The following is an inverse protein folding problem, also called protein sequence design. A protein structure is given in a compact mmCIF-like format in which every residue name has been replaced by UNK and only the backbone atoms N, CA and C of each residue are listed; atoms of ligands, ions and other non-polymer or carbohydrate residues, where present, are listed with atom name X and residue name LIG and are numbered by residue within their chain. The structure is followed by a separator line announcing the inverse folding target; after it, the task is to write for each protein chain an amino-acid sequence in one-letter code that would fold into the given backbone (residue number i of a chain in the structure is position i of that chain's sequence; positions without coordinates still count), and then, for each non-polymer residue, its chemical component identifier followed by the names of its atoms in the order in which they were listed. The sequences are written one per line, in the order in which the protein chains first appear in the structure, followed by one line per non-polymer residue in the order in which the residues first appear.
data_IF_458520759524
#
_entry.id   IF_458520759524
#
_cell.length_a   1.000
_cell.length_b   1.000
_cell.length_c   1.000
_cell.angle_alpha   90.00
_cell.angle_beta   90.00
_cell.angle_gamma   90.00
#
_symmetry.space_group_name_H-M   'P 1'
#
loop_
_entity.id
_entity.type
_entity.pdbx_description
1 polymer ?
#
# COMPACT_ATOMS: atom_id res chain seq x y z
N UNK A 1 -13.78 -11.97 11.41
CA UNK A 1 -14.52 -12.86 10.47
C UNK A 1 -15.90 -13.32 11.57
N UNK A 2 -14.98 -13.35 13.39
CA UNK A 2 -16.07 -13.55 15.13
C UNK A 2 -16.72 -12.42 14.54
N UNK A 3 -17.42 -11.11 14.65
CA UNK A 3 -17.81 -10.29 14.82
C UNK A 3 -19.42 -10.26 13.63
N UNK A 4 -20.20 -10.64 13.80
CA UNK A 4 -21.91 -10.48 13.62
C UNK A 4 -21.77 -9.23 12.29
N UNK A 5 -22.20 -9.67 11.65
CA UNK A 5 -22.47 -8.45 10.31
C UNK A 5 -20.56 -8.01 9.64
N UNK A 6 -19.47 -8.22 10.08
CA UNK A 6 -18.40 -7.85 9.14
C UNK A 6 -17.81 -9.26 8.30
N UNK A 7 -17.62 -8.57 7.29
CA UNK A 7 -16.81 -9.74 6.13
C UNK A 7 -15.54 -9.33 6.25
N UNK A 8 -14.38 -9.55 6.25
CA UNK A 8 -13.44 -9.62 5.59
C UNK A 8 -13.16 -10.38 4.43
N UNK A 9 -12.01 -9.94 3.17
CA UNK A 9 -11.47 -10.96 2.22
C UNK A 9 -9.69 -10.64 2.26
N UNK A 10 -9.20 -11.32 2.08
CA UNK A 10 -7.63 -11.09 1.93
C UNK A 10 -7.48 -10.89 0.27
N UNK A 11 -6.76 -10.20 -0.65
CA UNK A 11 -6.90 -9.31 -1.83
C UNK A 11 -5.20 -10.12 -1.91
N UNK A 12 -5.01 -9.77 -3.42
CA UNK A 12 -3.31 -10.25 -4.11
C UNK A 12 -2.39 -11.32 -3.75
N UNK A 13 -3.19 -12.18 -3.10
CA UNK A 13 -3.04 -13.70 -2.95
C UNK A 13 -2.23 -13.98 -2.06
N UNK A 14 -1.10 -12.93 -1.00
CA UNK A 14 -0.52 -13.11 -0.14
C UNK A 14 -0.62 -12.39 0.93
N UNK A 15 0.06 -10.79 0.73
CA UNK A 15 0.64 -9.86 1.93
C UNK A 15 -0.30 -8.93 1.73
N UNK A 16 -1.08 -8.71 0.79
CA UNK A 16 -1.95 -7.88 -0.08
C UNK A 16 -2.88 -6.97 1.10
N UNK A 17 -3.47 -6.11 0.64
CA UNK A 17 -4.85 -5.53 1.08
C UNK A 17 -6.43 -6.27 1.41
N UNK A 18 -6.51 -5.94 2.05
CA UNK A 18 -7.94 -6.78 2.68
C UNK A 18 -8.92 -5.82 2.56
N UNK A 19 -10.13 -6.25 1.92
CA UNK A 19 -11.69 -5.47 1.90
C UNK A 19 -12.54 -6.25 3.49
N UNK A 20 -12.69 -4.77 3.74
CA UNK A 20 -13.76 -5.05 4.96
C UNK A 20 -14.85 -4.69 4.07
N UNK A 21 -16.44 -5.44 4.79
CA UNK A 21 -17.35 -5.22 4.60
C UNK A 21 -18.22 -5.06 5.94
N UNK A 22 -19.38 -4.12 6.26
CA UNK A 22 -19.89 -3.88 7.45
C UNK A 22 -21.20 -4.10 7.33
N UNK A 23 -21.81 -5.21 7.57
CA UNK A 23 -23.67 -5.08 7.03
C UNK A 23 -23.99 -5.06 5.88
N UNK A 24 -22.84 -5.15 5.15
CA UNK A 24 -23.10 -5.53 3.30
C UNK A 24 -22.42 -4.33 2.43
N UNK A 25 -22.51 -3.38 3.02
CA UNK A 25 -21.62 -1.86 2.89
C UNK A 25 -20.09 -1.83 2.76
N UNK A 26 -19.57 -1.09 2.04
CA UNK A 26 -18.31 -1.46 1.44
C UNK A 26 -17.13 -0.63 2.60
N UNK A 27 -16.02 -0.89 2.88
CA UNK A 27 -15.30 0.29 3.84
C UNK A 27 -15.27 1.87 3.40
N UNK A 28 -15.37 1.61 2.09
CA UNK A 28 -15.58 3.51 2.04
C UNK A 28 -16.87 4.12 2.65
N UNK A 29 -17.82 2.90 2.70
CA UNK A 29 -18.86 3.66 3.58
C UNK A 29 -18.91 3.22 5.40
N UNK A 30 -17.51 3.19 5.32
CA UNK A 30 -17.40 2.68 7.37
C UNK A 30 -16.68 3.63 7.20
N UNK A 31 -16.80 4.18 8.66
CA UNK A 31 -15.35 5.15 9.18
C UNK A 31 -14.55 3.93 9.93
N UNK A 32 -13.03 4.48 10.07
CA UNK A 32 -12.17 3.40 10.52
C UNK A 32 -11.23 4.51 10.92
N UNK A 33 -11.62 4.52 12.71
CA UNK A 33 -10.24 5.28 13.34
C UNK A 33 -9.56 5.12 14.02
N UNK A 34 -7.85 5.36 14.08
CA UNK A 34 -7.47 5.28 14.98
C UNK A 34 -7.20 6.28 16.18
N UNK A 35 -7.06 5.96 17.44
CA UNK A 35 -7.32 7.38 18.09
C UNK A 35 -7.83 8.69 18.41
N UNK A 36 -9.35 8.05 17.45
CA UNK A 36 -10.38 9.35 16.90
C UNK A 36 -9.76 9.48 15.80
N UNK A 37 -8.97 9.73 15.03
CA UNK A 37 -8.58 10.27 13.68
C UNK A 37 -8.94 9.24 12.50
N UNK A 38 -9.95 9.26 11.46
CA UNK A 38 -10.04 8.79 10.33
C UNK A 38 -9.27 8.56 9.98
N UNK A 39 -8.97 7.04 9.15
CA UNK A 39 -7.75 6.56 8.24
C UNK A 39 -8.20 6.26 6.82
N UNK A 40 -9.57 6.77 6.55
CA UNK A 40 -9.71 6.37 5.62
C UNK A 40 -9.17 6.91 4.23
N UNK A 41 -8.64 6.71 3.15
CA UNK A 41 -8.28 8.11 2.02
C UNK A 41 -8.82 9.31 1.78
N UNK A 42 -8.28 10.25 1.49
CA UNK A 42 -9.16 11.10 1.34
C UNK A 42 -9.56 11.37 -0.14
N UNK A 43 -9.12 10.43 -0.85
CA UNK A 43 -9.51 11.00 -2.02
C UNK A 43 -10.50 9.14 -2.81
N UNK A 44 -10.12 8.10 -1.90
CA UNK A 44 -11.18 7.35 -2.64
C UNK A 44 -11.99 6.87 -1.48
N UNK A 45 -11.76 7.33 -0.42
CA UNK A 45 -12.50 6.63 0.93
C UNK A 45 -11.87 5.33 1.03
N UNK A 46 -10.81 5.03 0.47
CA UNK A 46 -10.27 3.19 0.70
C UNK A 46 -9.84 3.00 2.06
N UNK A 47 -9.79 1.97 2.59
CA UNK A 47 -8.58 1.40 3.66
C UNK A 47 -7.68 0.82 2.91
N UNK A 48 -6.13 1.12 3.10
CA UNK A 48 -5.68 0.22 2.68
C UNK A 48 -4.61 -0.62 3.61
N UNK A 49 -5.13 -1.66 3.96
CA UNK A 49 -4.93 -2.40 5.38
C UNK A 49 -3.29 -3.13 4.92
N UNK A 50 -2.81 -3.00 4.18
CA UNK A 50 -1.50 -3.37 4.12
C UNK A 50 -0.55 -1.84 4.49
N UNK A 51 -1.24 -0.84 4.75
CA UNK A 51 -0.21 0.16 5.60
C UNK A 51 -0.51 0.37 7.11
N UNK A 52 -1.24 -0.53 7.33
CA UNK A 52 -1.62 -1.05 8.90
C UNK A 52 -1.11 -2.52 9.59
N UNK A 53 -0.12 -3.16 9.12
CA UNK A 53 0.06 -4.46 9.56
C UNK A 53 0.46 -4.18 11.45
N UNK A 54 0.13 -4.90 11.87
CA UNK A 54 0.31 -4.29 12.95
C UNK A 54 -0.36 -4.02 14.31
N UNK A 55 -1.17 -2.94 13.73
CA UNK A 55 -2.32 -2.59 14.40
C UNK A 55 -2.68 -2.97 15.34
N UNK A 56 -2.97 -4.24 15.43
CA UNK A 56 -3.36 -4.90 16.25
C UNK A 56 -2.91 -5.61 17.53
N UNK A 57 -1.81 -5.43 17.15
CA UNK A 57 0.15 -5.98 18.40
C UNK A 57 -0.39 -4.73 19.21
N UNK A 58 -0.65 -3.48 18.71
CA UNK A 58 -0.72 -1.97 19.38
C UNK A 58 -2.01 -1.79 20.30
N UNK A 59 -3.26 -2.29 19.38
CA UNK A 59 -4.26 -2.30 20.34
C UNK A 59 -4.96 -2.26 21.46
N UNK A 60 -5.44 -1.18 22.44
CA UNK A 60 -5.81 -1.56 23.79
C UNK A 60 -7.05 -2.02 24.11
N UNK A 61 -8.24 -1.18 22.38
CA UNK A 61 -9.41 -1.60 22.42
C UNK A 61 -9.75 -1.46 21.09
N UNK A 62 -10.61 -2.16 20.64
CA UNK A 62 -11.81 -2.17 19.46
C UNK A 62 -12.99 -1.88 19.39
N UNK A 63 -13.70 -1.02 18.98
CA UNK A 63 -15.28 -0.84 19.19
C UNK A 63 -15.64 -0.76 18.06
N UNK A 64 -16.96 -1.74 17.80
CA UNK A 64 -17.46 -1.68 16.11
C UNK A 64 -18.90 -1.17 16.37
N UNK A 65 -19.42 0.44 15.87
CA UNK A 65 -20.67 0.40 16.15
C UNK A 65 -21.25 0.27 14.57
N UNK A 66 -22.13 -0.20 14.92
CA UNK A 66 -22.94 -0.74 13.50
C UNK A 66 -23.77 0.50 13.31
N UNK A 67 -24.31 1.03 12.10
CA UNK A 67 -25.74 1.50 11.56
C UNK A 67 -25.07 3.04 11.86
N UNK A 68 -25.78 3.96 11.61
CA UNK A 68 -25.89 5.09 11.65
C UNK A 68 -25.78 5.70 12.90
N UNK A 69 -25.23 5.18 13.84
CA UNK A 69 -25.23 5.31 14.89
C UNK A 69 -24.19 6.77 15.33
N UNK A 70 -24.40 7.56 15.85
CA UNK A 70 -23.49 8.75 16.16
C UNK A 70 -22.02 8.78 15.50
N UNK A 71 -21.72 8.51 14.44
CA UNK A 71 -20.97 9.51 13.91
C UNK A 71 -20.25 10.46 14.32
N UNK A 72 -19.45 11.22 15.30
CA UNK A 72 -19.14 12.89 15.83
C UNK A 72 -18.26 13.16 14.92
N UNK A 73 -18.25 12.67 13.65
CA UNK A 73 -16.79 12.92 12.38
C UNK A 73 -17.66 13.38 11.02
N UNK A 74 -17.41 13.78 9.74
CA UNK A 74 -18.12 14.57 8.90
C UNK A 74 -17.08 13.43 8.04
N UNK A 75 -17.25 12.46 8.13
CA UNK A 75 -16.86 10.81 7.08
C UNK A 75 -17.79 9.83 7.12
N UNK A 76 -18.42 9.65 5.71
CA UNK A 76 -18.89 8.41 5.35
C UNK A 76 -19.02 7.02 6.67
N UNK A 77 -20.41 6.88 7.28
CA UNK A 77 -20.01 6.24 7.82
C UNK A 77 -21.65 5.13 8.33
N UNK A 78 -22.49 5.36 7.33
CA UNK A 78 -23.74 4.35 6.85
C UNK A 78 -23.58 3.03 6.98
N UNK A 79 -22.31 2.52 6.90
CA UNK A 79 -22.05 1.32 7.45
C UNK A 79 -21.90 0.60 9.00
N UNK A 80 -21.34 2.16 9.28
CA UNK A 80 -20.93 1.69 10.89
C UNK A 80 -19.23 2.33 10.89
N UNK A 81 -19.17 2.61 11.93
CA UNK A 81 -17.70 2.78 12.74
C UNK A 81 -16.97 2.21 13.92
N UNK A 82 -15.92 1.94 12.86
CA UNK A 82 -14.76 0.71 13.67
C UNK A 82 -13.44 1.89 14.53
N UNK A 83 -13.57 1.78 15.42
CA UNK A 83 -12.75 3.13 16.14
C UNK A 83 -11.38 1.90 16.59
N UNK A 84 -10.22 2.19 16.88
CA UNK A 84 -9.00 1.53 17.30
C UNK A 84 -8.48 2.41 18.20
N UNK A 85 -8.56 1.88 19.70
CA UNK A 85 -7.65 2.56 20.97
C UNK A 85 -6.12 1.75 21.04
N UNK A 86 -5.21 3.02 21.32
CA UNK A 86 -4.00 2.37 21.54
C UNK A 86 -3.31 3.46 22.52
N UNK A 87 -4.26 3.56 23.66
CA UNK A 87 -3.35 4.92 24.33
C UNK A 87 -2.62 4.41 25.88
N UNK A 88 -1.65 4.53 25.74
CA UNK A 88 -0.38 3.94 26.51
C UNK A 88 -0.73 4.51 28.26
N UNK A 89 -1.64 5.08 28.65
CA UNK A 89 -2.10 5.00 29.76
C UNK A 89 -3.54 4.20 30.94
N UNK A 90 -3.63 3.10 28.99
CA UNK A 90 -4.96 2.33 29.29
C UNK A 90 -4.05 1.15 29.53
N UNK A 91 -3.04 0.54 29.66
CA UNK A 91 -2.21 -0.51 29.56
C UNK A 91 -1.73 -0.84 30.53
N UNK A 92 -1.69 -1.93 30.94
CA UNK A 92 -1.10 -2.76 32.28
C UNK A 92 0.38 -2.66 31.79
N UNK A 93 1.54 -2.77 33.06
CA UNK A 93 3.01 -2.56 33.06
C UNK A 93 3.10 -4.35 32.22
N UNK A 94 3.74 -4.37 31.48
CA UNK A 94 4.55 -5.50 30.69
C UNK A 94 5.50 -5.97 29.86
N UNK A 95 6.15 -6.88 29.29
CA UNK A 95 6.30 -6.33 28.31
C UNK A 95 6.15 -8.53 27.10
N UNK A 96 6.50 -8.35 26.29
CA UNK A 96 6.71 -8.96 24.91
C UNK A 96 7.36 -9.38 24.35
N UNK A 97 8.00 -11.00 24.03
CA UNK A 97 8.46 -11.25 22.95
C UNK A 97 7.71 -12.59 21.90
N UNK A 98 6.99 -11.72 20.31
CA UNK A 98 6.90 -12.53 19.85
C UNK A 98 7.53 -13.26 18.57
N UNK A 99 7.46 -14.82 18.53
CA UNK A 99 7.87 -15.60 17.82
C UNK A 99 7.11 -15.95 16.92
N UNK A 100 6.60 -15.74 15.70
CA UNK A 100 5.43 -16.47 14.71
C UNK A 100 6.47 -17.13 13.44
N UNK A 101 5.76 -18.57 13.27
CA UNK A 101 6.12 -19.29 11.91
C UNK A 101 5.29 -19.88 11.59
N UNK A 102 4.96 -19.39 9.96
CA UNK A 102 3.44 -19.70 9.73
C UNK A 102 4.03 -20.67 7.79
N UNK A 103 2.94 -20.99 7.39
CA UNK A 103 3.08 -21.43 5.98
C UNK A 103 3.82 -20.57 4.80
N UNK A 104 4.52 -21.35 3.88
CA UNK A 104 4.72 -19.90 2.54
C UNK A 104 6.07 -19.52 3.09
N UNK A 105 6.95 -20.01 4.45
CA UNK A 105 7.56 -19.17 5.06
C UNK A 105 7.86 -18.10 5.68
N UNK A 106 6.13 -17.84 6.15
CA UNK A 106 5.87 -16.66 6.59
C UNK A 106 6.89 -16.68 8.14
N UNK A 107 7.91 -15.44 8.23
CA UNK A 107 7.85 -15.47 10.02
C UNK A 107 7.80 -13.97 10.37
N UNK A 108 7.61 -13.90 11.42
CA UNK A 108 7.50 -12.57 12.87
C UNK A 108 7.90 -12.64 13.79
N UNK A 109 8.19 -11.75 13.97
CA UNK A 109 9.45 -11.27 14.75
C UNK A 109 9.30 -9.84 16.20
N UNK A 110 8.57 -9.88 16.57
CA UNK A 110 8.09 -8.66 17.63
C UNK A 110 9.24 -8.67 18.87
N UNK A 111 8.65 -6.99 19.17
CA UNK A 111 8.81 -7.04 20.97
C UNK A 111 8.60 -5.64 21.26
N UNK A 112 7.30 -5.93 22.12
CA UNK A 112 6.79 -4.80 23.10
C UNK A 112 6.86 -4.43 24.92
N UNK A 113 6.76 -3.15 24.83
CA UNK A 113 6.64 -3.45 26.09
C UNK A 113 6.09 -1.77 26.75
N UNK A 114 5.39 -2.22 28.12
CA UNK A 114 4.16 -1.10 28.69
C UNK A 114 4.72 -0.92 29.57
N UNK A 115 5.29 0.63 30.25
CA UNK A 115 5.36 0.46 31.91
C UNK A 115 4.54 0.80 32.62
N UNK A 116 3.12 0.84 31.87
CA UNK A 116 1.95 0.56 33.30
C UNK A 116 2.15 2.15 33.38
N UNK A 117 0.53 2.39 34.30
CA UNK A 117 0.77 4.11 34.70
C UNK A 117 1.05 3.85 35.90
N UNK A 118 2.53 5.07 36.31
CA UNK A 118 3.04 5.20 37.59
C UNK A 118 2.20 6.15 38.64
N UNK A 119 2.29 6.18 39.69
CA UNK A 119 2.04 7.47 40.34
C UNK A 119 1.82 9.13 40.31
N UNK A 120 2.38 8.94 39.57
CA UNK A 120 2.56 10.62 38.83
C UNK A 120 1.06 10.86 37.73
N UNK A 121 1.08 9.88 37.38
CA UNK A 121 0.17 9.69 36.26
C UNK A 121 0.47 9.00 34.57
N UNK A 122 2.29 8.84 34.65
CA UNK A 122 2.71 8.80 33.31
C UNK A 122 2.29 7.45 32.68
N UNK A 123 2.36 6.93 31.35
CA UNK A 123 2.88 5.79 30.98
C UNK A 123 3.37 5.81 29.42
N UNK A 124 4.21 4.90 29.34
CA UNK A 124 4.72 4.78 28.41
C UNK A 124 4.91 3.19 27.67
N UNK A 125 4.63 3.27 25.85
CA UNK A 125 4.18 2.02 25.54
C UNK A 125 5.43 1.93 24.25
N UNK A 126 5.64 0.68 24.17
CA UNK A 126 6.28 0.96 22.75
C UNK A 126 6.18 -0.57 22.30
N UNK A 127 6.33 -1.04 20.67
CA UNK A 127 6.48 -1.92 20.19
C UNK A 127 7.16 -1.43 18.65
N UNK A 128 8.16 -2.82 18.39
CA UNK A 128 9.02 -3.03 17.10
C UNK A 128 8.84 -4.69 16.60
N UNK A 129 8.04 -4.74 15.32
CA UNK A 129 8.60 -5.64 14.49
C UNK A 129 8.65 -5.79 13.37
N UNK A 130 8.94 -7.49 12.88
CA UNK A 130 9.41 -7.25 11.46
C UNK A 130 8.70 -8.95 11.08
N UNK A 131 8.37 -8.83 10.13
CA UNK A 131 7.98 -9.84 9.17
C UNK A 131 8.35 -10.39 7.85
N UNK A 132 7.87 -11.77 7.66
CA UNK A 132 8.58 -11.91 6.21
C UNK A 132 8.18 -13.12 5.49
N UNK A 133 7.88 -13.37 4.60
CA UNK A 133 6.96 -14.55 3.89
C UNK A 133 7.41 -14.67 2.40
N UNK A 134 7.19 -15.76 1.81
CA UNK A 134 6.97 -15.79 0.51
C UNK A 134 5.65 -15.47 -0.26
N UNK A 135 4.32 -15.80 0.59
CA UNK A 135 3.15 -16.16 0.16
C UNK A 135 2.48 -17.42 -0.51
N UNK A 136 1.05 -17.25 -0.29
CA UNK A 136 0.33 -18.15 -0.61
C UNK A 136 0.30 -18.48 -2.24
N UNK A 137 0.51 -17.51 -2.93
CA UNK A 137 0.28 -17.61 -4.25
C UNK A 137 2.35 -17.13 -4.95
N UNK A 138 2.01 -18.07 -5.95
CA UNK A 138 3.66 -18.04 -6.44
C UNK A 138 4.29 -16.19 -6.40
N UNK A 139 5.50 -16.07 -6.27
CA UNK A 139 6.29 -14.65 -6.76
C UNK A 139 4.82 -13.59 -6.44
N UNK A 140 4.99 -14.05 -4.84
CA UNK A 140 4.18 -12.79 -3.49
C UNK A 140 4.36 -12.83 -2.53
N UNK A 141 6.02 -12.99 -2.45
CA UNK A 141 7.09 -12.56 -1.21
C UNK A 141 6.02 -10.84 -0.74
N UNK A 142 7.11 -10.69 0.31
CA UNK A 142 6.24 -9.61 0.94
C UNK A 142 7.78 -9.46 2.16
N UNK A 143 7.58 -8.29 2.83
CA UNK A 143 7.94 -8.39 4.16
C UNK A 143 7.55 -6.77 4.61
N UNK A 144 7.44 -6.49 5.69
CA UNK A 144 7.17 -5.27 6.18
C UNK A 144 8.02 -4.91 7.75
N UNK A 145 7.74 -4.02 8.27
CA UNK A 145 8.29 -3.35 9.61
C UNK A 145 6.57 -2.83 10.35
N UNK A 146 6.40 -2.91 11.45
CA UNK A 146 5.51 -2.09 12.72
C UNK A 146 6.40 -1.65 13.60
N UNK A 147 5.97 -0.31 13.92
CA UNK A 147 7.04 0.28 14.88
C UNK A 147 5.39 1.54 15.65
N UNK A 148 5.88 1.41 16.93
CA UNK A 148 4.76 2.28 18.01
C UNK A 148 5.74 2.65 18.83
N UNK A 149 5.07 4.26 19.19
CA UNK A 149 5.77 4.39 20.16
C UNK A 149 4.82 5.44 20.84
N UNK A 150 4.08 5.43 22.17
CA UNK A 150 3.34 6.18 23.04
C UNK A 150 3.90 6.86 24.17
N UNK A 151 3.52 7.94 24.55
CA UNK A 151 3.68 8.60 26.24
C UNK A 151 1.97 9.43 26.42
N UNK A 152 1.48 8.75 27.41
CA UNK A 152 0.39 9.20 28.22
C UNK A 152 0.58 9.66 29.75
N UNK A 153 -0.24 10.54 29.89
CA UNK A 153 -0.77 11.31 31.17
C UNK A 153 -1.86 11.13 31.69
N UNK A 154 -1.91 10.85 32.64
CA UNK A 154 -3.32 10.63 33.17
C UNK A 154 -3.33 10.60 34.96
N UNK A 155 -3.11 11.51 35.46
CA UNK A 155 -3.17 11.04 36.85
C UNK A 155 -4.42 11.15 37.46
N UNK A 156 -4.21 10.53 38.45
CA UNK A 156 -5.42 10.38 39.37
C UNK A 156 -6.23 11.38 39.93
N UNK A 157 -7.40 11.72 39.59
CA UNK A 157 -7.99 13.11 39.92
C UNK A 157 -8.20 13.80 38.96
N UNK A 158 -7.07 14.19 38.38
CA UNK A 158 -6.96 15.08 36.84
C UNK A 158 -8.34 15.14 36.02
N UNK A 159 -8.35 16.14 36.08
CA UNK A 159 -9.44 16.64 34.64
C UNK A 159 -9.03 16.55 33.56
N UNK A 160 -7.65 16.24 32.88
CA UNK A 160 -7.15 16.07 31.96
C UNK A 160 -6.40 14.88 31.88
N UNK A 161 -6.51 14.12 30.35
CA UNK A 161 -5.86 12.64 30.05
C UNK A 161 -5.38 13.32 28.76
N UNK A 162 -3.99 13.05 28.35
CA UNK A 162 -2.97 12.98 27.38
C UNK A 162 -2.38 12.17 26.98
N UNK A 163 -2.10 11.91 25.55
CA UNK A 163 -2.18 11.21 24.73
C UNK A 163 -0.95 11.56 23.66
N UNK A 164 0.35 11.00 23.60
CA UNK A 164 0.77 10.88 22.36
C UNK A 164 1.62 10.07 21.83
N UNK A 165 1.02 9.12 20.59
CA UNK A 165 1.77 8.31 19.73
C UNK A 165 2.47 8.44 18.73
N UNK A 166 2.90 7.71 18.28
CA UNK A 166 3.59 7.48 16.57
C UNK A 166 3.14 6.13 16.94
N UNK A 167 2.34 5.71 15.04
CA UNK A 167 2.67 4.29 14.67
C UNK A 167 2.64 4.42 13.01
N UNK A 168 3.66 3.28 12.61
CA UNK A 168 3.76 2.98 11.48
C UNK A 168 4.33 1.51 11.01
N UNK A 169 3.99 1.41 9.76
CA UNK A 169 3.67 -0.20 9.53
C UNK A 169 4.53 -0.14 7.89
N UNK A 170 5.60 0.26 7.66
CA UNK A 170 6.38 0.45 6.04
C UNK A 170 6.65 -1.14 5.87
N UNK A 171 6.09 -1.30 4.53
CA UNK A 171 5.86 -2.61 3.85
C UNK A 171 5.93 -2.62 2.55
N UNK A 172 6.58 -3.70 1.80
CA UNK A 172 6.50 -4.19 0.57
C UNK A 172 5.81 -5.62 0.21
N UNK A 173 5.26 -5.73 -0.59
CA UNK A 173 4.89 -7.17 -1.23
C UNK A 173 4.64 -7.21 -2.98
N UNK A 174 5.04 -8.28 -3.37
CA UNK A 174 4.79 -8.56 -4.85
C UNK A 174 3.13 -9.19 -4.59
N UNK A 175 2.01 -8.92 -5.57
CA UNK A 175 0.86 -9.10 -5.89
C UNK A 175 0.77 -9.46 -7.10
N UNK A 176 -0.66 -10.60 -6.88
CA UNK A 176 -1.25 -10.97 -7.79
C UNK A 176 -2.86 -10.65 -8.08
N UNK A 177 -2.60 -9.28 -8.88
CA UNK A 177 -3.76 -7.92 -9.14
C UNK A 177 -4.39 -8.08 -10.69
N UNK A 178 -3.90 -9.29 -11.35
CA UNK A 178 -4.90 -8.79 -12.82
C UNK A 178 -5.06 -9.96 -13.08
N UNK A 179 -6.76 -9.64 -13.70
CA UNK A 179 -7.47 -10.48 -13.99
C UNK A 179 -7.10 -11.44 -15.50
N UNK A 180 -6.80 -12.84 -15.28
CA UNK A 180 -6.73 -14.01 -15.75
C UNK A 180 -7.74 -14.95 -16.45
N UNK A 181 -8.24 -15.30 -17.39
CA UNK A 181 -8.84 -16.40 -17.49
C UNK A 181 -9.09 -17.28 -16.71
N UNK A 182 -10.39 -18.48 -16.78
CA UNK A 182 -9.83 -19.66 -16.11
C UNK A 182 -9.35 -20.15 -16.81
N UNK A 183 -8.89 -20.33 -17.99
CA UNK A 183 -8.58 -21.57 -19.12
C UNK A 183 -7.09 -21.64 -18.79
N UNK A 184 -6.65 -19.92 -18.68
CA UNK A 184 -5.34 -20.02 -18.24
C UNK A 184 -4.74 -20.39 -16.35
N UNK A 185 -5.63 -20.48 -16.02
CA UNK A 185 -5.42 -21.24 -14.18
C UNK A 185 -5.29 -22.80 -15.01
N UNK A 186 -6.46 -23.43 -16.05
CA UNK A 186 -6.15 -24.91 -16.20
C UNK A 186 -4.78 -25.23 -17.33
N UNK A 187 -4.25 -24.47 -17.96
CA UNK A 187 -2.97 -24.60 -18.47
C UNK A 187 -1.35 -24.30 -18.07
N UNK A 188 -1.64 -23.63 -17.31
CA UNK A 188 -0.41 -23.04 -16.90
C UNK A 188 -0.27 -23.38 -15.25
N UNK A 189 0.53 -23.51 -14.65
CA UNK A 189 1.33 -23.74 -13.48
C UNK A 189 1.93 -25.10 -13.33
N UNK A 190 2.25 -25.37 -12.47
CA UNK A 190 2.88 -26.55 -11.61
C UNK A 190 2.23 -27.91 -11.59
N UNK A 191 0.84 -28.12 -11.19
CA UNK A 191 -0.19 -29.48 -11.50
C UNK A 191 -1.44 -29.10 -11.87
N UNK A 192 -1.55 -29.05 -12.97
CA UNK A 192 -3.57 -28.96 -13.14
C UNK A 192 -3.64 -27.72 -13.07
N UNK A 193 -5.11 -27.64 -12.59
CA UNK A 193 -5.28 -26.22 -12.14
C UNK A 193 -5.02 -25.47 -11.19
N UNK A 194 -3.73 -24.58 -11.00
CA UNK A 194 -3.04 -23.85 -9.88
C UNK A 194 -3.46 -23.05 -9.61
N UNK A 195 -4.21 -22.75 -8.26
CA UNK A 195 -4.77 -21.85 -7.31
C UNK A 195 -3.91 -20.69 -7.44
N UNK A 196 -2.30 -21.58 -6.94
CA UNK A 196 -0.73 -20.89 -6.88
C UNK A 196 -0.39 -19.96 -7.93
N UNK A 197 -0.72 -20.10 -9.68
CA UNK A 197 -0.12 -19.63 -10.18
C UNK A 197 -0.08 -17.83 -10.25
N UNK A 198 0.36 -17.16 -10.80
CA UNK A 198 0.80 -15.52 -11.29
C UNK A 198 0.95 -15.50 -12.09
N UNK A 199 0.35 -14.70 -12.91
CA UNK A 199 0.47 -14.18 -14.19
C UNK A 199 1.43 -12.79 -14.41
N UNK A 200 1.54 -12.17 -13.07
CA UNK A 200 2.70 -10.94 -13.30
C UNK A 200 3.70 -11.48 -12.66
N UNK A 201 4.22 -13.02 -11.87
CA UNK A 201 5.79 -13.29 -11.64
C UNK A 201 6.47 -14.31 -12.66
N UNK A 202 7.81 -13.95 -12.32
CA UNK A 202 8.40 -15.38 -12.96
C UNK A 202 9.98 -15.00 -12.21
N UNK A 203 10.63 -15.42 -12.49
CA UNK A 203 12.53 -14.89 -12.63
C UNK A 203 13.16 -14.23 -13.53
N UNK A 204 13.88 -13.72 -12.33
CA UNK A 204 15.32 -12.88 -13.15
C UNK A 204 16.68 -12.62 -12.66
N UNK A 205 17.23 -13.14 -13.10
CA UNK A 205 18.73 -14.10 -13.22
C UNK A 205 18.47 -15.08 -11.68
N UNK A 206 17.20 -16.08 -12.02
CA UNK A 206 17.06 -16.97 -10.99
C UNK A 206 16.79 -16.39 -9.72
N UNK A 207 16.27 -15.65 -9.61
CA UNK A 207 15.74 -14.74 -8.35
C UNK A 207 14.14 -14.27 -8.42
N UNK A 208 13.26 -14.21 -7.80
CA UNK A 208 11.91 -14.16 -7.81
C UNK A 208 11.74 -12.69 -8.44
N UNK A 209 11.15 -12.26 -9.39
CA UNK A 209 10.60 -10.83 -10.11
C UNK A 209 9.15 -11.01 -10.04
N UNK A 210 8.47 -9.76 -9.93
CA UNK A 210 7.36 -9.64 -10.43
C UNK A 210 7.01 -8.01 -11.02
N UNK A 211 6.31 -8.09 -11.86
CA UNK A 211 5.70 -6.75 -12.15
C UNK A 211 4.93 -5.67 -11.51
N UNK A 212 4.33 -6.82 -10.16
CA UNK A 212 2.95 -5.77 -9.33
C UNK A 212 3.78 -6.46 -7.93
N UNK A 213 4.45 -4.93 -7.44
CA UNK A 213 5.14 -4.69 -6.40
C UNK A 213 4.37 -3.37 -5.77
N UNK A 214 3.96 -3.70 -4.53
CA UNK A 214 3.16 -2.95 -3.84
C UNK A 214 4.61 -2.10 -2.79
N UNK A 215 4.27 -0.68 -2.25
CA UNK A 215 5.73 -0.28 -1.16
C UNK A 215 4.92 0.65 -0.97
N UNK A 216 4.66 0.60 0.78
CA UNK A 216 4.05 1.67 1.18
C UNK A 216 4.97 1.98 2.74
N UNK A 217 4.83 3.71 3.25
CA UNK A 217 5.44 3.52 4.52
C UNK A 217 4.16 4.80 5.13
N UNK A 218 3.45 4.83 6.18
CA UNK A 218 2.23 5.89 6.77
C UNK A 218 2.34 6.00 7.67
N UNK A 219 3.63 6.56 8.45
CA UNK A 219 3.28 7.22 9.81
C UNK A 219 2.34 7.86 9.89
N UNK A 220 1.85 7.98 11.12
CA UNK A 220 0.85 8.15 11.70
C UNK A 220 0.97 8.72 12.83
N UNK A 221 1.13 10.24 13.26
CA UNK A 221 1.70 10.95 14.56
C UNK A 221 0.13 11.73 14.71
N UNK A 222 -0.73 10.71 16.30
CA UNK A 222 -1.41 11.63 17.56
C UNK A 222 -1.41 12.69 18.12
N UNK A 223 -1.95 13.25 19.04
CA UNK A 223 -2.02 14.10 20.19
C UNK A 223 -3.55 13.87 20.78
N UNK A 224 -4.02 13.35 21.91
CA UNK A 224 -4.94 13.30 22.26
C UNK A 224 -4.91 14.11 23.60
N UNK A 225 -6.17 15.21 23.36
CA UNK A 225 -6.58 15.54 24.68
C UNK A 225 -7.48 15.69 25.01
N UNK A 226 -7.85 14.90 26.58
CA UNK A 226 -9.15 14.47 26.89
C UNK A 226 -9.47 15.46 28.06
N UNK A 227 -10.35 16.40 28.23
CA UNK A 227 -10.75 17.53 28.90
C UNK A 227 -12.21 17.11 29.88
N UNK A 228 -12.08 16.96 31.00
CA UNK A 228 -13.37 16.43 32.08
C UNK A 228 -13.98 18.04 32.25
N UNK A 229 -14.53 18.89 31.92
CA UNK A 229 -14.15 20.22 32.41
C UNK A 229 -15.27 20.61 33.25
N UNK A 230 -16.36 20.12 33.51
CA UNK A 230 -17.33 19.35 34.87
C UNK A 230 -17.71 18.00 34.76
N UNK A 231 -18.53 17.57 35.82
CA UNK A 231 -19.11 16.41 35.53
C UNK A 231 -20.51 16.89 34.16
N UNK A 232 -20.53 17.50 33.59
CA UNK A 232 -21.41 17.14 32.89
C UNK A 232 -21.00 17.77 31.38
N UNK A 233 -19.51 18.23 31.25
CA UNK A 233 -19.36 18.81 30.06
C UNK A 233 -17.97 18.56 29.64
N UNK A 234 -17.48 18.08 29.18
CA UNK A 234 -16.22 17.20 28.09
C UNK A 234 -16.14 17.89 27.36
N UNK A 235 -14.37 17.97 26.71
CA UNK A 235 -14.07 17.92 25.50
C UNK A 235 -12.99 16.84 25.43
N UNK A 236 -12.78 16.92 24.18
CA UNK A 236 -11.90 15.54 23.51
C UNK A 236 -11.53 16.40 22.24
N UNK A 237 -9.81 16.11 22.02
CA UNK A 237 -9.14 17.11 21.36
C UNK A 237 -8.50 16.24 20.29
N UNK A 238 -8.19 15.76 19.32
CA UNK A 238 -7.26 15.30 18.72
C UNK A 238 -6.43 16.14 17.40
N UNK A 239 -4.93 16.02 17.55
CA UNK A 239 -4.20 16.74 16.70
C UNK A 239 -3.53 15.36 16.02
N UNK A 240 -3.23 15.65 14.27
CA UNK A 240 -2.69 14.52 13.83
C UNK A 240 -1.51 14.71 12.94
N UNK A 241 -1.12 13.79 12.37
CA UNK A 241 0.20 14.32 10.79
C UNK A 241 -0.05 13.01 10.37
N UNK A 242 -0.03 13.03 9.60
CA UNK A 242 0.59 11.64 8.88
C UNK A 242 1.49 12.08 7.07
N UNK A 243 2.54 11.70 6.79
CA UNK A 243 3.34 11.38 5.27
C UNK A 243 3.57 10.40 5.09
N UNK A 244 2.46 9.45 3.72
CA UNK A 244 2.60 8.92 3.38
C UNK A 244 3.37 8.95 2.14
N UNK A 245 3.95 7.72 2.07
CA UNK A 245 5.12 7.45 0.88
C UNK A 245 4.85 6.20 0.00
N UNK A 246 4.93 6.21 -0.90
CA UNK A 246 4.96 4.65 -1.67
C UNK A 246 4.37 4.77 -2.98
N UNK A 247 3.62 3.61 -3.53
CA UNK A 247 3.52 3.70 -4.26
C UNK A 247 3.22 1.39 -5.01
N UNK A 248 2.69 1.98 -6.34
CA UNK A 248 3.06 0.08 -6.66
C UNK A 248 3.43 0.76 -8.69
N UNK A 249 4.16 -0.63 -8.43
CA UNK A 249 5.18 -0.69 -9.32
C UNK A 249 4.06 -1.25 -10.85
N UNK A 250 4.43 -1.46 -11.91
CA UNK A 250 4.01 -2.30 -13.07
C UNK A 250 4.77 -2.03 -14.56
N UNK A 251 4.71 -2.35 -15.64
CA UNK A 251 4.78 -2.31 -16.93
C UNK A 251 4.47 -0.75 -17.56
N UNK A 252 5.22 -0.66 -17.97
CA UNK A 252 5.60 0.27 -19.22
C UNK A 252 6.33 0.09 -19.97
N UNK A 253 5.55 0.54 -21.52
CA UNK A 253 5.89 -0.05 -22.85
C UNK A 253 5.14 -1.05 -23.79
N UNK A 254 5.60 -1.17 -24.67
CA UNK A 254 4.93 -2.19 -25.27
C UNK A 254 5.99 -3.22 -25.63
N UNK A 255 5.14 -4.72 -25.32
CA UNK A 255 6.28 -5.86 -26.18
C UNK A 255 5.22 -6.19 -27.09
N UNK A 256 5.56 -5.87 -28.53
CA UNK A 256 4.76 -6.39 -29.47
C UNK A 256 5.81 -6.68 -30.49
N UNK A 257 5.02 -8.21 -30.74
CA UNK A 257 5.79 -8.74 -31.77
C UNK A 257 4.27 -9.29 -32.41
N UNK A 258 4.82 -8.86 -33.95
CA UNK A 258 3.86 -8.50 -35.24
C UNK A 258 2.58 -8.22 -34.66
N UNK A 259 2.28 -6.91 -33.81
CA UNK A 259 0.81 -6.67 -33.43
C UNK A 259 0.48 -6.94 -32.33
N UNK A 260 0.86 -8.08 -31.68
CA UNK A 260 0.60 -8.65 -30.47
C UNK A 260 1.27 -8.20 -28.95
N UNK A 261 0.75 -8.24 -28.34
CA UNK A 261 1.62 -8.14 -26.72
C UNK A 261 2.14 -9.29 -25.59
N UNK A 262 2.26 -9.97 -25.94
CA UNK A 262 3.33 -11.36 -25.15
C UNK A 262 2.95 -11.39 -24.04
N UNK A 263 3.57 -9.93 -22.96
CA UNK A 263 3.72 -10.17 -21.79
C UNK A 263 2.25 -9.24 -20.77
N UNK A 264 1.62 -8.68 -21.10
CA UNK A 264 0.28 -7.72 -20.32
C UNK A 264 -0.50 -8.91 -20.47
N UNK A 265 -0.74 -9.28 -18.67
CA UNK A 265 -1.52 -9.98 -18.13
C UNK A 265 -3.44 -9.63 -18.58
N UNK A 266 -3.38 -8.67 -19.63
CA UNK A 266 -4.43 -8.11 -20.19
C UNK A 266 -5.16 -8.73 -21.24
N UNK A 267 -4.67 -9.64 -21.50
CA UNK A 267 -5.25 -10.29 -22.58
C UNK A 267 -5.85 -11.94 -22.31
N UNK A 268 -7.34 -11.68 -22.82
CA UNK A 268 -8.12 -12.62 -22.80
C UNK A 268 -7.60 -14.33 -23.27
N UNK A 269 -6.38 -13.92 -23.39
CA UNK A 269 -6.35 -15.63 -24.01
C UNK A 269 -4.81 -15.54 -24.25
N UNK A 270 -3.82 -15.61 -23.06
CA UNK A 270 -2.81 -16.06 -23.43
C UNK A 270 -2.12 -17.26 -23.74
N UNK A 271 -2.89 -18.23 -23.52
CA UNK A 271 -2.63 -19.60 -23.79
C UNK A 271 -2.20 -20.03 -25.50
N UNK A 272 -3.66 -19.13 -26.15
CA UNK A 272 -3.12 -19.27 -27.46
C UNK A 272 -2.23 -18.54 -28.43
N UNK A 273 -1.69 -17.76 -27.89
CA UNK A 273 -0.24 -17.17 -28.71
C UNK A 273 0.75 -17.58 -27.77
N UNK A 274 0.94 -18.28 -26.95
CA UNK A 274 2.08 -18.65 -26.02
C UNK A 274 2.51 -20.30 -26.94
N UNK A 275 1.74 -21.16 -27.06
CA UNK A 275 1.01 -22.35 -27.77
C UNK A 275 1.86 -22.32 -29.60
N UNK A 276 1.22 -21.32 -30.19
CA UNK A 276 0.91 -21.39 -31.37
C UNK A 276 2.72 -20.77 -32.19
N UNK A 277 3.35 -19.99 -31.33
CA UNK A 277 4.52 -19.11 -32.46
C UNK A 277 5.96 -19.17 -31.34
N UNK A 278 5.53 -19.96 -29.98
CA UNK A 278 6.88 -20.48 -29.31
C UNK A 278 7.51 -19.12 -29.17
N UNK A 279 7.19 -17.58 -29.14
CA UNK A 279 7.69 -16.62 -29.05
C UNK A 279 7.34 -15.98 -27.84
N UNK A 280 6.67 -16.22 -27.14
CA UNK A 280 6.44 -15.70 -25.95
C UNK A 280 7.63 -15.37 -24.78
N UNK A 281 7.37 -14.59 -24.02
CA UNK A 281 8.24 -14.33 -22.78
C UNK A 281 7.30 -14.79 -21.72
N UNK A 282 7.36 -16.20 -21.81
CA UNK A 282 7.05 -16.86 -20.55
C UNK A 282 7.53 -18.49 -20.73
N UNK A 283 8.02 -18.83 -19.52
CA UNK A 283 8.49 -20.55 -19.58
C UNK A 283 6.93 -21.35 -20.14
N UNK A 284 7.57 -22.34 -20.31
CA UNK A 284 6.14 -23.49 -20.03
C UNK A 284 5.08 -23.48 -19.06
N UNK A 285 5.51 -22.93 -18.20
CA UNK A 285 4.77 -22.95 -17.07
C UNK A 285 3.96 -21.54 -16.52
N UNK A 286 4.30 -20.77 -17.77
CA UNK A 286 3.39 -19.61 -18.25
C UNK A 286 3.69 -18.42 -16.86
N UNK A 287 4.87 -18.99 -16.02
CA UNK A 287 5.33 -17.87 -15.80
C UNK A 287 6.45 -16.57 -16.70
N UNK A 288 6.89 -15.65 -16.24
CA UNK A 288 7.25 -14.58 -16.84
C UNK A 288 8.56 -14.92 -17.05
N UNK A 289 9.15 -14.84 -18.30
CA UNK A 289 10.89 -14.87 -18.73
C UNK A 289 11.31 -13.45 -18.00
N UNK A 290 12.04 -12.82 -17.23
CA UNK A 290 12.39 -11.71 -17.50
C UNK A 290 13.36 -11.58 -17.68
N UNK A 291 14.39 -12.57 -17.82
CA UNK A 291 15.64 -12.91 -18.66
C UNK A 291 15.51 -12.59 -20.07
N UNK A 292 14.84 -13.38 -20.93
CA UNK A 292 14.52 -13.03 -22.19
C UNK A 292 14.30 -11.80 -22.14
N UNK A 293 13.34 -10.89 -21.47
CA UNK A 293 12.81 -9.87 -21.78
C UNK A 293 14.07 -8.60 -21.83
N UNK A 294 14.60 -8.93 -20.95
CA UNK A 294 16.05 -7.98 -20.66
C UNK A 294 17.05 -8.40 -21.76
N UNK A 295 16.78 -9.48 -22.61
CA UNK A 295 17.61 -9.75 -23.57
C UNK A 295 17.08 -9.04 -24.77
N UNK A 296 15.86 -9.27 -24.70
CA UNK A 296 15.46 -8.53 -25.99
C UNK A 296 15.17 -6.96 -25.84
N UNK A 297 15.24 -6.48 -24.63
CA UNK A 297 15.68 -5.11 -25.29
C UNK A 297 16.72 -4.82 -25.23
N UNK A 298 17.97 -5.37 -24.63
CA UNK A 298 19.27 -5.21 -25.19
C UNK A 298 19.73 -5.47 -26.54
N UNK A 299 19.12 -6.42 -26.92
CA UNK A 299 18.96 -6.72 -28.63
C UNK A 299 18.52 -5.42 -29.47
N UNK A 300 17.39 -4.62 -28.83
CA UNK A 300 16.68 -3.90 -29.69
C UNK A 300 17.96 -2.83 -30.39
N UNK A 301 19.11 -2.64 -29.27
CA UNK A 301 19.83 -1.83 -29.87
C UNK A 301 21.26 -1.78 -30.44
N UNK A 302 21.41 -3.63 -30.44
CA UNK A 302 22.53 -4.68 -31.19
C UNK A 302 22.26 -4.11 -32.84
N UNK A 303 23.46 -4.19 -33.30
CA UNK A 303 23.55 -3.93 -34.49
C UNK A 303 23.02 -2.38 -35.18
N UNK A 304 23.11 -1.65 -34.60
CA UNK A 304 22.57 0.06 -34.54
C UNK A 304 23.81 0.35 -34.78
N UNK A 305 24.00 0.98 -36.21
CA UNK A 305 24.98 1.73 -36.56
C UNK A 305 24.95 3.51 -36.72
N UNK A 306 23.81 3.50 -36.61
CA UNK A 306 23.42 5.12 -36.62
C UNK A 306 23.63 5.82 -34.88
N UNK A 307 23.03 6.65 -35.06
CA UNK A 307 23.26 7.64 -33.84
C UNK A 307 22.58 7.08 -32.94
N UNK A 308 22.78 6.23 -31.84
CA UNK A 308 22.65 5.98 -30.36
C UNK A 308 21.38 6.66 -29.72
N UNK A 309 22.02 7.77 -29.59
CA UNK A 309 21.41 9.22 -29.01
C UNK A 309 19.96 9.01 -29.09
N UNK A 310 19.59 9.37 -30.36
CA UNK A 310 18.57 9.58 -31.08
C UNK A 310 17.85 8.53 -31.27
N UNK A 311 18.08 7.52 -31.45
CA UNK A 311 17.45 6.03 -31.38
C UNK A 311 16.99 5.58 -30.36
N UNK A 312 18.12 5.82 -28.52
CA UNK A 312 17.60 5.80 -27.11
C UNK A 312 16.73 6.41 -26.80
N UNK A 313 16.61 7.51 -27.62
CA UNK A 313 15.49 8.71 -27.66
C UNK A 313 14.33 8.06 -27.69
N UNK A 314 13.62 7.36 -28.72
CA UNK A 314 12.88 6.18 -29.75
C UNK A 314 12.09 4.71 -28.84
N UNK A 315 13.46 4.94 -28.62
CA UNK A 315 13.22 2.86 -27.65
C UNK A 315 12.31 3.53 -26.63
N UNK A 316 12.36 4.53 -26.23
CA UNK A 316 12.11 4.90 -25.03
C UNK A 316 10.34 5.66 -24.58
N UNK A 317 9.47 5.76 -25.98
CA UNK A 317 8.96 6.42 -26.11
C UNK A 317 7.88 5.64 -25.17
N UNK A 318 6.41 6.20 -24.60
CA UNK A 318 5.19 5.26 -24.36
C UNK A 318 4.44 4.91 -25.50
N UNK A 319 4.57 4.74 -26.68
CA UNK A 319 4.28 4.19 -27.73
C UNK A 319 5.40 2.90 -27.85
N UNK A 320 5.76 2.68 -27.85
CA UNK A 320 7.22 1.67 -28.02
C UNK A 320 7.99 2.67 -29.33
N UNK A 321 9.32 1.97 -29.56
CA UNK A 321 10.12 2.40 -30.63
C UNK A 321 9.00 1.69 -31.82
N UNK A 322 8.43 2.03 -33.23
CA UNK A 322 8.28 1.15 -34.12
C UNK A 322 9.52 1.53 -35.39
N UNK A 323 10.54 1.47 -35.54
CA UNK A 323 10.91 1.07 -36.76
C UNK A 323 10.39 0.36 -37.67
N UNK A 324 9.86 1.07 -38.89
CA UNK A 324 9.02 0.18 -39.86
C UNK A 324 9.53 -1.45 -40.51
N UNK A 325 10.64 -1.11 -39.66
CA UNK A 325 11.33 -2.55 -40.76
C UNK A 325 11.85 -3.36 -39.57
N UNK A 326 11.67 -3.20 -38.07
CA UNK A 326 11.68 -4.17 -37.14
C UNK A 326 10.88 -4.05 -35.76
N UNK A 327 10.12 -4.99 -35.92
CA UNK A 327 9.00 -5.29 -34.86
C UNK A 327 10.12 -5.56 -33.42
N UNK A 328 10.79 -4.23 -32.87
CA UNK A 328 10.85 -4.54 -31.74
C UNK A 328 10.44 -3.67 -30.29
N UNK A 329 9.89 -5.23 -29.39
CA UNK A 329 9.71 -4.34 -28.25
C UNK A 329 10.43 -3.88 -26.85
N UNK A 330 10.16 -2.95 -26.27
CA UNK A 330 10.42 -2.31 -25.28
C UNK A 330 9.94 -2.16 -23.63
N UNK A 331 10.11 -2.90 -22.93
CA UNK A 331 9.71 -3.33 -21.57
C UNK A 331 10.55 -2.13 -20.26
N UNK A 332 10.00 -1.46 -19.53
CA UNK A 332 10.30 -1.19 -18.19
C UNK A 332 9.54 -1.24 -17.20
N UNK A 333 9.90 -1.65 -15.95
CA UNK A 333 8.95 -1.20 -14.70
C UNK A 333 9.20 0.24 -13.98
N UNK A 334 7.83 0.60 -14.21
CA UNK A 334 7.23 2.29 -13.42
C UNK A 334 6.99 1.81 -12.69
N UNK A 335 6.83 2.56 -11.40
CA UNK A 335 6.45 2.86 -10.24
C UNK A 335 5.06 3.98 -10.24
N UNK A 336 3.62 3.58 -9.86
CA UNK A 336 3.12 4.81 -9.68
C UNK A 336 3.19 5.18 -8.58
N UNK A 337 3.44 6.47 -7.93
CA UNK A 337 3.49 6.76 -6.72
C UNK A 337 1.98 7.33 -6.40
N UNK A 338 1.87 7.23 -5.37
CA UNK A 338 0.33 8.03 -4.37
C UNK A 338 1.00 8.12 -3.21
N UNK A 339 1.79 9.33 -3.06
CA UNK A 339 1.99 10.03 -1.69
C UNK A 339 1.49 11.13 -1.12
N UNK A 340 1.49 11.54 -0.03
CA UNK A 340 0.67 12.11 0.94
C UNK A 340 1.16 13.27 1.83
N UNK A 341 1.19 14.65 2.06
CA UNK A 341 0.66 14.98 3.71
C UNK A 341 -0.21 15.21 4.16
N UNK A 342 -1.03 14.92 5.26
CA UNK A 342 -2.22 15.11 5.97
C UNK A 342 -1.74 15.87 7.37
N UNK A 343 -2.48 16.67 7.50
CA UNK A 343 -2.24 16.85 9.61
C UNK A 343 -3.67 17.49 9.31
N UNK A 344 -4.26 17.33 10.48
CA UNK A 344 -5.59 18.08 11.24
C UNK A 344 -5.99 18.12 12.46
N UNK A 345 -6.96 18.99 12.95
CA UNK A 345 -7.41 19.14 14.18
C UNK A 345 -8.91 18.67 14.31
N UNK A 346 -9.40 17.48 15.37
CA UNK A 346 -10.60 17.56 15.57
C UNK A 346 -10.79 17.49 16.98
N UNK A 347 -11.75 18.23 17.28
CA UNK A 347 -12.31 19.01 18.96
C UNK A 347 -13.52 18.55 18.82
N UNK A 348 -14.46 17.79 19.86
CA UNK A 348 -15.77 17.53 20.64
C UNK A 348 -16.18 17.91 21.65
N UNK A 349 -16.98 18.95 21.76
CA UNK A 349 -17.87 19.23 23.13
C UNK A 349 -18.94 18.38 22.90
N UNK A 350 -19.07 17.42 24.31
CA UNK A 350 -19.79 16.99 24.61
C UNK A 350 -20.91 17.38 26.26
N UNK A 351 -21.93 17.70 26.14
CA UNK A 351 -22.63 18.26 27.22
C UNK A 351 -23.98 16.88 27.50
N UNK A 352 -24.03 17.00 29.30
CA UNK A 352 -25.12 16.29 29.46
C UNK A 352 -25.71 17.39 30.40
N UNK A 353 -27.16 17.98 29.88
CA UNK A 353 -27.80 18.75 30.79
C UNK A 353 -29.61 18.33 30.62
N UNK A 354 -29.69 17.51 32.03
CA UNK A 354 -30.70 16.92 32.68
C UNK A 354 -31.04 15.46 31.71
N UNK A 355 -32.24 15.67 30.54
CA UNK A 355 -32.08 14.82 29.75
C UNK A 355 -31.73 14.87 28.16
N UNK A 356 -31.21 16.28 27.64
CA UNK A 356 -30.31 16.60 26.93
C UNK A 356 -29.29 15.74 27.06
N UNK A 357 -28.41 15.13 26.04
CA UNK A 357 -27.44 15.29 25.32
C UNK A 357 -26.99 15.65 24.36
N UNK A 358 -26.44 16.82 24.06
CA UNK A 358 -25.41 17.65 23.03
C UNK A 358 -24.05 17.33 22.74
N UNK A 359 -23.91 17.63 21.42
CA UNK A 359 -22.58 17.22 21.21
C UNK A 359 -22.25 18.91 20.02
N UNK A 360 -20.73 19.24 20.07
CA UNK A 360 -20.99 20.08 18.66
C UNK A 360 -19.33 19.69 18.84
N UNK A 361 -18.77 19.92 16.97
CA UNK A 361 -17.33 19.42 16.82
C UNK A 361 -17.41 19.97 16.02
N UNK A 362 -15.57 20.25 15.63
CA UNK A 362 -15.27 21.18 14.27
C UNK A 362 -14.04 19.88 13.72
N UNK A 363 -14.14 19.92 12.83
CA UNK A 363 -13.33 19.00 12.52
C UNK A 363 -12.25 19.52 10.85
N UNK A 364 -11.18 20.18 11.36
CA UNK A 364 -10.46 20.85 10.37
C UNK A 364 -8.88 20.08 10.08
N UNK A 365 -9.14 20.04 8.30
CA UNK A 365 -8.03 18.92 7.60
C UNK A 365 -7.18 19.62 6.59
N UNK A 366 -5.99 19.32 6.38
CA UNK A 366 -5.36 20.25 5.30
C UNK A 366 -4.68 19.00 4.59
N UNK A 367 -4.97 18.25 3.31
CA UNK A 367 -4.22 17.13 2.82
C UNK A 367 -3.40 17.47 1.41
N UNK A 368 -2.45 16.98 0.89
CA UNK A 368 -1.82 17.33 -0.24
C UNK A 368 -1.06 15.72 -0.89
N UNK A 369 -2.27 15.43 -1.69
CA UNK A 369 -1.89 14.23 -2.49
C UNK A 369 -0.95 14.34 -3.86
N UNK A 370 0.14 13.62 -3.94
CA UNK A 370 1.32 13.51 -4.91
C UNK A 370 0.87 12.00 -6.00
N UNK A 371 0.64 12.61 -6.77
CA UNK A 371 0.55 11.04 -8.19
C UNK A 371 1.40 11.39 -9.45
N UNK A 372 2.47 10.55 -9.62
CA UNK A 372 3.85 10.93 -10.51
C UNK A 372 4.08 9.47 -10.68
N UNK A 373 4.40 9.30 -11.93
CA UNK A 373 5.66 7.89 -12.35
C UNK A 373 6.82 8.15 -12.09
N UNK A 374 7.24 7.09 -12.00
CA UNK A 374 8.83 6.95 -11.70
C UNK A 374 9.66 5.96 -12.08
N UNK A 375 10.54 5.97 -13.01
CA UNK A 375 11.45 4.33 -13.09
C UNK A 375 11.93 3.76 -11.75
N UNK A 376 11.54 2.78 -12.14
CA UNK A 376 11.91 1.51 -10.90
C UNK A 376 12.79 0.85 -11.25
N UNK A 377 12.71 0.52 -12.85
CA UNK A 377 13.59 -0.76 -13.44
C UNK A 377 13.64 -0.51 -14.75
N UNK A 378 14.83 -0.29 -15.44
CA UNK A 378 15.20 -0.37 -16.93
C UNK A 378 15.07 -1.67 -17.45
N UNK A 379 15.14 -2.60 -16.79
CA UNK A 379 15.18 -4.07 -17.49
C UNK A 379 16.29 -4.40 -18.84
N UNK A 380 17.61 -3.75 -18.39
CA UNK A 380 18.35 -3.73 -19.37
C UNK A 380 18.56 -2.75 -20.35
N UNK A 381 17.78 -1.95 -20.42
CA UNK A 381 17.88 -0.53 -20.79
C UNK A 381 18.48 0.82 -20.48
N UNK A 382 19.36 1.73 -21.20
CA UNK A 382 20.14 2.49 -20.73
C UNK A 382 19.60 3.63 -20.32
N UNK A 383 18.53 4.03 -20.95
CA UNK A 383 17.35 5.27 -19.83
C UNK A 383 16.21 5.06 -20.60
N UNK A 384 15.22 6.17 -20.57
CA UNK A 384 13.78 6.12 -21.02
C UNK A 384 13.64 7.46 -21.13
N UNK A 385 13.04 7.89 -22.98
CA UNK A 385 12.63 8.96 -23.42
C UNK A 385 11.31 8.98 -23.00
N UNK A 386 11.42 10.52 -22.07
CA UNK A 386 10.24 10.47 -21.23
C UNK A 386 9.44 11.77 -22.63
N UNK A 387 8.19 11.34 -22.83
CA UNK A 387 7.03 12.05 -23.38
C UNK A 387 5.92 12.48 -23.37
N UNK A 388 5.80 11.57 -21.96
CA UNK A 388 4.50 12.02 -20.90
C UNK A 388 4.06 13.38 -20.12
N UNK A 389 5.47 13.42 -19.54
CA UNK A 389 5.59 14.46 -18.95
C UNK A 389 6.02 16.06 -19.38
N UNK A 390 5.15 17.03 -20.12
CA UNK A 390 4.87 18.42 -20.86
C UNK A 390 6.25 19.16 -19.93
N UNK A 391 6.57 18.82 -19.24
CA UNK A 391 7.73 19.77 -18.48
C UNK A 391 8.95 18.99 -18.36
N UNK A 392 9.05 17.99 -18.81
CA UNK A 392 9.98 17.52 -19.18
C UNK A 392 10.21 16.68 -20.40
N UNK A 393 9.47 17.14 -21.54
CA UNK A 393 9.21 16.39 -22.54
C UNK A 393 10.68 16.40 -23.25
N UNK A 394 10.94 15.21 -24.07
CA UNK A 394 12.23 14.90 -24.54
C UNK A 394 13.72 14.93 -23.70
N UNK A 395 13.40 14.50 -22.78
CA UNK A 395 14.63 13.99 -21.73
C UNK A 395 14.33 12.62 -21.28
N UNK A 396 15.74 12.35 -21.82
CA UNK A 396 16.09 10.75 -21.54
C UNK A 396 15.99 10.64 -20.00
N UNK A 397 15.82 10.28 -18.89
CA UNK A 397 15.44 9.47 -17.86
C UNK A 397 16.41 8.08 -17.23
N UNK A 398 17.56 7.84 -17.26
CA UNK A 398 18.19 6.74 -16.95
C UNK A 398 18.70 6.46 -15.09
N UNK A 399 17.72 7.52 -14.45
CA UNK A 399 17.78 6.85 -13.39
C UNK A 399 16.57 6.42 -12.16
N UNK A 400 16.31 5.40 -11.62
CA UNK A 400 15.63 4.27 -11.29
C UNK A 400 15.58 4.80 -9.69
N UNK A 401 14.25 4.53 -9.34
CA UNK A 401 14.05 4.57 -7.82
C UNK A 401 13.45 3.59 -7.46
N UNK A 402 14.07 2.68 -5.86
CA UNK A 402 13.46 2.09 -5.53
C UNK A 402 12.34 1.62 -5.13
N UNK A 403 11.99 0.30 -5.37
CA UNK A 403 10.27 0.27 -4.95
C UNK A 403 10.24 -0.16 -3.42
N UNK A 404 10.72 0.68 -2.25
CA UNK A 404 11.09 -0.34 -0.89
C UNK A 404 10.20 1.08 -0.20
N UNK A 405 9.74 0.96 1.11
CA UNK A 405 9.18 1.61 1.92
C UNK A 405 9.90 2.90 2.56
N UNK A 406 11.28 2.58 2.57
CA UNK A 406 12.15 3.54 3.76
C UNK A 406 13.08 3.66 2.49
N UNK A 407 13.06 3.70 1.42
CA UNK A 407 14.35 4.97 0.57
C UNK A 407 13.81 5.50 -0.36
N UNK A 408 14.03 6.67 -0.76
CA UNK A 408 13.88 7.63 -1.70
C UNK A 408 12.24 7.70 -2.49
N UNK A 409 11.47 8.61 -2.01
CA UNK A 409 10.18 8.73 -2.29
C UNK A 409 9.74 8.99 -3.47
N UNK A 410 11.20 9.13 -4.26
CA UNK A 410 10.95 10.04 -5.87
C UNK A 410 10.57 11.30 -6.14
N UNK A 411 10.22 12.13 -4.53
CA UNK A 411 9.69 13.26 -4.68
C UNK A 411 10.35 14.33 -5.49
N UNK A 412 11.89 14.26 -5.67
CA UNK A 412 12.66 15.48 -6.26
C UNK A 412 13.19 14.52 -7.32
N UNK A 413 13.47 13.32 -7.44
CA UNK A 413 13.72 13.12 -8.61
C UNK A 413 12.86 12.76 -9.96
N UNK A 414 13.64 12.27 -11.23
CA UNK A 414 12.91 12.27 -12.81
C UNK A 414 11.43 12.00 -12.73
N UNK A 415 10.34 12.50 -13.15
CA UNK A 415 9.44 11.74 -13.19
C UNK A 415 8.93 11.67 -14.34
N UNK A 416 8.36 10.65 -14.90
CA UNK A 416 7.94 9.88 -16.37
C UNK A 416 6.65 10.80 -16.85
N UNK A 417 5.79 11.10 -15.68
CA UNK A 417 4.57 11.40 -16.11
C UNK A 417 3.84 11.84 -14.69
N UNK A 418 2.85 12.85 -14.78
CA UNK A 418 1.61 13.08 -13.32
C UNK A 418 0.27 12.38 -13.48
N UNK A 419 0.02 11.75 -13.15
CA UNK A 419 -2.01 11.23 -13.15
C UNK A 419 -2.59 11.81 -12.08
N UNK A 420 -3.55 11.61 -12.39
CA UNK A 420 -4.70 12.15 -11.22
C UNK A 420 -5.18 10.70 -10.99
N UNK A 421 -5.81 10.58 -10.16
CA UNK A 421 -6.16 9.41 -9.63
C UNK A 421 -8.07 9.78 -9.85
N UNK A 422 -8.48 10.52 -10.38
CA UNK A 422 -10.01 10.91 -10.91
C UNK A 422 -10.74 11.20 -9.70
N UNK A 423 -10.51 12.46 -8.91
CA UNK A 423 -11.55 12.86 -8.10
C UNK A 423 -12.26 13.96 -8.68
#
# INVERSE_FOLDING_TARGET
NKTPGVYATKQGGGYGDSRISLRGFDQRNTSFLINGQPVNDMENGWVYWSNWQGLTDVASGIQIQRGLGASKLAVPSVGGTVSIFTKAAQKSEGGSVLQMIGNDGYTKTGVSYNTGKNENGWASSFLLSKWAGNGYVYNTSGEGWTYFAAVGYAPEGSKHELNLSVLGAGQWHHQRDVWVSIRDYQNFGEEGIDQRWNSNGGTLNGEEYNLRRNFYNKPLATFNWDWNISDNLKLNTSLYGSAGRGGGTGPRGNNYRNGDMDILPFRKDLTEHYLEDGRGSRDANGFIDFDAIVAANQATTEGYTGDISAFQGQLIGSNGFRDSNVNRSVLVRRASMNSHDWVGAISNLEGEFGNWRTSVGVDLRQYKGYHYRVLNDLMGLDGYYSTGNKNSAGTIINTTTAATPFTGTGLDGPKIDYFNNGI
#
